data_IF_198505227209
#
_entry.id   IF_198505227209
#
_cell.length_a   1.000
_cell.length_b   1.000
_cell.length_c   1.000
_cell.angle_alpha   90.00
_cell.angle_beta   90.00
_cell.angle_gamma   90.00
#
_symmetry.space_group_name_H-M   'P 1'
#
loop_
_entity.id
_entity.type
_entity.pdbx_description
1 polymer ?
#
# COMPACT_ATOMS: atom_id res chain seq x y z
N UNK A 1 50.15 -0.62 -37.16
CA UNK A 1 48.67 -0.36 -37.31
C UNK A 1 48.25 -1.22 -36.30
N UNK A 2 47.67 -0.07 -35.27
CA UNK A 2 47.77 -0.72 -33.92
C UNK A 2 46.02 -0.42 -33.66
N UNK A 3 45.38 -1.57 -33.16
CA UNK A 3 43.91 -1.82 -33.24
C UNK A 3 43.23 -0.87 -32.03
N UNK A 4 42.34 -0.11 -32.11
CA UNK A 4 41.83 0.27 -31.11
C UNK A 4 40.41 -0.48 -30.54
N UNK A 5 40.89 -1.46 -29.17
CA UNK A 5 39.87 -2.19 -28.58
C UNK A 5 38.90 -0.94 -28.10
N UNK A 6 37.63 -1.89 -28.29
CA UNK A 6 36.45 -1.19 -27.79
C UNK A 6 36.67 -1.24 -26.11
N UNK A 7 36.59 -0.34 -25.55
CA UNK A 7 36.36 -0.35 -24.05
C UNK A 7 34.58 0.55 -23.92
N UNK A 8 33.72 0.14 -24.26
CA UNK A 8 32.29 0.30 -24.11
C UNK A 8 31.38 -0.17 -23.67
N UNK A 9 31.23 -1.04 -22.80
CA UNK A 9 30.16 -1.66 -21.62
C UNK A 9 29.73 -1.54 -19.93
N UNK A 10 31.41 -1.58 -19.99
CA UNK A 10 31.48 -1.37 -18.37
C UNK A 10 30.66 -0.24 -17.55
N UNK A 11 30.24 0.91 -18.07
CA UNK A 11 29.97 1.77 -17.42
C UNK A 11 28.26 2.22 -16.99
N UNK A 12 27.72 1.23 -18.15
CA UNK A 12 26.09 0.59 -18.19
C UNK A 12 25.80 0.21 -17.30
N UNK A 13 27.14 -1.05 -16.60
CA UNK A 13 26.29 -2.08 -15.36
C UNK A 13 26.46 -1.81 -14.34
N UNK A 14 27.68 -0.87 -14.09
CA UNK A 14 27.96 -0.38 -12.76
C UNK A 14 27.14 1.12 -12.42
N UNK A 15 26.18 1.45 -13.15
CA UNK A 15 25.58 2.51 -13.31
C UNK A 15 23.88 1.77 -12.46
N UNK A 16 23.43 0.75 -13.16
CA UNK A 16 22.36 -0.27 -12.87
C UNK A 16 22.73 -0.84 -11.56
N UNK A 17 23.40 -1.31 -10.96
CA UNK A 17 24.17 -2.29 -10.23
C UNK A 17 24.10 -1.02 -8.72
N UNK A 18 24.25 0.34 -9.04
CA UNK A 18 24.26 1.23 -8.21
C UNK A 18 23.23 1.55 -7.65
N UNK A 19 22.37 1.75 -8.49
CA UNK A 19 20.90 2.45 -8.55
C UNK A 19 20.08 1.18 -7.75
N UNK A 20 20.02 0.04 -8.40
CA UNK A 20 19.58 -1.30 -7.10
C UNK A 20 20.06 -1.53 -6.01
N UNK A 21 21.33 -0.82 -5.29
CA UNK A 21 22.10 -1.07 -4.30
C UNK A 21 21.42 0.05 -3.29
N UNK A 22 21.28 1.54 -4.04
CA UNK A 22 20.38 2.99 -3.60
C UNK A 22 18.85 2.29 -2.91
N UNK A 23 18.04 1.54 -3.42
CA UNK A 23 17.04 1.50 -3.16
C UNK A 23 16.41 0.53 -2.04
N UNK A 24 17.70 -0.68 -1.93
CA UNK A 24 17.27 -1.78 -0.97
C UNK A 24 17.34 -0.63 0.51
N UNK A 25 18.07 0.81 1.08
CA UNK A 25 17.81 1.94 1.99
C UNK A 25 17.12 2.78 1.49
N UNK A 26 16.00 2.89 0.92
CA UNK A 26 14.99 3.89 1.05
C UNK A 26 14.22 3.37 1.65
N UNK A 27 13.99 2.17 1.91
CA UNK A 27 12.82 1.06 2.92
C UNK A 27 12.68 1.76 3.79
N UNK A 28 14.07 1.72 4.50
CA UNK A 28 13.61 1.77 5.52
C UNK A 28 13.32 2.97 6.84
N UNK A 29 12.52 3.83 5.87
CA UNK A 29 12.21 5.15 6.45
C UNK A 29 10.81 5.55 7.11
N UNK A 30 10.04 4.68 6.27
CA UNK A 30 8.36 4.48 6.94
C UNK A 30 8.05 3.37 7.00
N UNK A 31 8.48 2.43 6.40
CA UNK A 31 7.59 1.28 6.57
C UNK A 31 9.03 0.30 7.08
N UNK A 32 8.83 -0.27 8.65
CA UNK A 32 9.78 -1.02 8.96
C UNK A 32 9.69 -1.03 10.67
N UNK A 33 9.03 -1.41 11.11
CA UNK A 33 8.52 -1.47 11.93
C UNK A 33 8.75 -2.92 13.45
N UNK A 34 8.74 -3.75 12.48
CA UNK A 34 9.12 -5.42 12.70
C UNK A 34 10.04 -6.48 12.02
N UNK A 35 10.62 -6.89 13.05
CA UNK A 35 11.35 -7.92 11.74
C UNK A 35 10.99 -8.52 11.32
N UNK A 36 9.57 -8.93 11.34
CA UNK A 36 8.21 -10.02 10.51
C UNK A 36 8.02 -9.12 9.43
N UNK A 37 7.91 -8.04 9.15
CA UNK A 37 7.61 -7.13 7.89
C UNK A 37 9.01 -6.90 6.90
N UNK A 38 9.77 -6.43 7.72
CA UNK A 38 11.28 -6.60 6.88
C UNK A 38 11.04 -8.13 6.05
N UNK A 39 11.13 -9.15 6.79
CA UNK A 39 11.22 -10.52 6.33
C UNK A 39 10.13 -10.96 5.57
N UNK A 40 9.17 -10.45 5.69
CA UNK A 40 7.41 -10.58 4.40
C UNK A 40 7.40 -9.18 4.64
N UNK A 41 7.60 -8.32 3.18
CA UNK A 41 7.20 -6.90 2.07
C UNK A 41 5.72 -7.03 2.56
N UNK A 42 5.21 -7.75 2.02
CA UNK A 42 3.31 -8.50 1.73
C UNK A 42 2.74 -7.71 3.32
N UNK A 43 3.23 -8.33 4.66
CA UNK A 43 2.53 -7.35 5.63
C UNK A 43 2.77 -5.99 5.84
N UNK A 44 3.39 -5.56 5.29
CA UNK A 44 3.93 -3.87 5.20
C UNK A 44 2.68 -3.30 4.91
N UNK A 45 1.95 -2.84 5.42
CA UNK A 45 0.66 -1.73 5.45
C UNK A 45 1.71 -0.44 4.75
N UNK A 46 2.00 -0.10 3.95
CA UNK A 46 2.63 1.40 3.36
C UNK A 46 1.42 2.31 3.71
N UNK A 47 0.20 2.12 3.11
CA UNK A 47 -1.04 3.27 3.50
C UNK A 47 -2.72 2.75 3.66
N UNK A 48 -2.93 3.39 4.28
CA UNK A 48 -4.72 3.42 4.06
C UNK A 48 -5.32 4.54 3.38
N UNK A 49 -6.05 4.57 2.79
CA UNK A 49 -6.95 5.40 2.10
C UNK A 49 -8.66 5.70 2.55
N UNK A 50 -9.36 6.37 2.59
CA UNK A 50 -10.55 6.70 2.55
C UNK A 50 -10.80 8.25 1.91
N UNK A 51 -11.52 7.86 0.66
CA UNK A 51 -11.95 9.25 -0.19
C UNK A 51 -12.93 9.22 -0.86
N UNK A 52 -13.96 10.26 -1.87
CA UNK A 52 -14.57 10.01 -2.16
C UNK A 52 -14.36 9.43 -3.86
N UNK A 53 -15.54 8.34 -3.86
CA UNK A 53 -15.80 7.10 -4.98
C UNK A 53 -15.64 8.17 -6.54
N UNK A 54 -16.82 7.27 -7.29
CA UNK A 54 -16.52 7.52 -8.86
C UNK A 54 -18.29 8.74 -8.33
N UNK A 55 -18.47 8.39 -7.38
CA UNK A 55 -20.24 9.33 -7.74
C UNK A 55 -19.91 9.87 -5.75
N UNK A 56 -20.70 10.89 -5.47
CA UNK A 56 -21.14 11.85 -4.88
C UNK A 56 -21.61 11.16 -3.52
N UNK A 57 -22.25 9.91 -4.03
CA UNK A 57 -22.97 9.14 -3.09
C UNK A 57 -21.65 7.54 -2.56
N UNK A 58 -20.75 7.83 -2.99
CA UNK A 58 -20.04 6.41 -3.20
C UNK A 58 -18.59 7.16 -2.64
N UNK A 59 -17.31 5.67 -1.44
CA UNK A 59 -16.38 6.38 -1.33
C UNK A 59 -15.55 5.04 -1.66
N UNK A 60 -14.39 5.48 -1.71
CA UNK A 60 -13.09 4.49 -2.36
C UNK A 60 -12.39 3.93 -0.71
N UNK A 61 -12.14 2.85 -0.62
CA UNK A 61 -11.29 2.76 0.69
C UNK A 61 -9.93 1.78 0.18
N UNK A 62 -8.73 2.32 -0.07
CA UNK A 62 -7.48 1.95 -0.83
C UNK A 62 -6.56 1.09 0.61
N UNK A 63 -5.91 0.24 0.88
CA UNK A 63 -4.33 -0.12 1.15
C UNK A 63 -3.70 -0.74 0.46
N UNK A 64 -2.69 0.04 0.59
CA UNK A 64 -1.72 -0.36 -0.15
C UNK A 64 -0.19 -1.26 0.68
N UNK A 65 0.44 -1.82 -0.04
CA UNK A 65 1.60 -3.15 1.19
C UNK A 65 2.47 -3.52 -0.24
N UNK A 66 3.27 -3.94 0.43
CA UNK A 66 4.75 -4.14 -0.76
C UNK A 66 5.45 -3.17 -1.68
N UNK A 67 5.40 -2.26 -1.71
CA UNK A 67 6.17 -0.54 -1.85
C UNK A 67 7.42 -0.89 -1.29
N UNK A 68 8.27 -0.54 -2.14
CA UNK A 68 8.63 -0.01 -3.64
C UNK A 68 8.50 -1.87 -4.42
N UNK A 69 7.64 -1.85 -5.26
CA UNK A 69 8.00 -2.77 -6.53
C UNK A 69 8.78 -2.21 -7.87
N UNK A 70 9.77 -2.58 -7.93
CA UNK A 70 10.54 -2.24 -8.90
C UNK A 70 10.33 -3.03 -10.38
N UNK A 71 10.29 -2.21 -11.40
CA UNK A 71 10.05 -3.10 -12.64
C UNK A 71 9.06 -3.97 -12.78
N UNK A 72 9.01 -5.19 -13.40
CA UNK A 72 8.22 -6.09 -13.93
C UNK A 72 8.18 -7.62 -12.82
N UNK A 73 9.28 -7.03 -11.80
CA UNK A 73 8.83 -8.06 -10.70
C UNK A 73 7.65 -7.84 -9.73
N UNK A 74 6.72 -9.30 -10.06
CA UNK A 74 5.68 -9.06 -9.79
C UNK A 74 5.55 -9.29 -8.40
N UNK A 75 5.07 -8.58 -7.48
CA UNK A 75 5.04 -9.32 -6.28
C UNK A 75 3.59 -9.58 -5.96
N UNK A 76 3.30 -11.00 -5.46
CA UNK A 76 2.31 -11.38 -5.33
C UNK A 76 1.49 -11.20 -3.58
N UNK A 77 0.06 -11.30 -3.61
CA UNK A 77 -0.30 -11.27 -2.17
C UNK A 77 0.15 -12.00 -1.65
N UNK A 78 0.09 -12.38 -0.80
CA UNK A 78 0.15 -13.64 0.62
C UNK A 78 -0.77 -14.22 1.08
N UNK A 79 -0.95 -15.90 0.41
CA UNK A 79 -1.96 -16.65 0.68
C UNK A 79 -2.74 -16.96 2.40
N UNK A 80 -1.52 -16.93 3.00
CA UNK A 80 -1.50 -17.09 4.10
C UNK A 80 -1.86 -16.07 5.26
N UNK A 81 -1.83 -14.62 4.46
CA UNK A 81 -2.44 -13.49 4.99
C UNK A 81 -3.70 -12.79 5.09
N UNK A 82 -4.39 -12.49 6.01
CA UNK A 82 -5.69 -11.97 6.45
C UNK A 82 -5.32 -10.19 6.02
N UNK A 83 -5.47 -9.71 5.09
CA UNK A 83 -5.86 -8.36 4.69
C UNK A 83 -7.36 -7.80 5.21
N UNK A 84 -7.22 -7.03 5.99
CA UNK A 84 -8.32 -6.05 7.19
C UNK A 84 -8.29 -4.61 6.36
N UNK A 85 -9.24 -4.21 6.11
CA UNK A 85 -10.06 -2.68 6.38
C UNK A 85 -11.13 -2.87 7.64
N UNK A 86 -10.91 -2.33 8.08
CA UNK A 86 -11.61 -2.43 9.45
C UNK A 86 -12.22 -0.66 9.64
N UNK A 87 -13.69 -0.79 9.97
CA UNK A 87 -14.67 0.57 10.02
C UNK A 87 -15.21 1.03 11.31
N UNK A 88 -14.72 1.82 11.72
CA UNK A 88 -15.30 2.36 13.04
C UNK A 88 -16.78 3.64 12.31
N UNK A 89 -17.83 3.36 12.47
CA UNK A 89 -19.33 3.84 12.23
C UNK A 89 -19.96 4.24 13.65
N UNK A 90 -19.37 4.02 14.76
CA UNK A 90 -19.60 4.45 16.26
C UNK A 90 -18.87 5.46 16.79
N UNK A 91 -18.03 6.07 16.23
CA UNK A 91 -17.12 6.76 16.97
C UNK A 91 -16.66 6.09 17.74
N UNK A 92 -16.32 5.25 18.54
CA UNK A 92 -15.86 4.50 19.80
C UNK A 92 -14.54 4.34 19.48
N UNK A 93 -13.64 4.02 18.24
CA UNK A 93 -12.58 3.77 17.73
C UNK A 93 -12.51 1.84 17.79
N UNK A 94 -13.62 1.03 17.97
CA UNK A 94 -13.56 -0.04 17.98
C UNK A 94 -14.00 -0.60 16.39
N UNK A 95 -13.96 -1.36 15.88
CA UNK A 95 -14.48 -1.82 14.38
C UNK A 95 -15.72 -2.45 14.54
N UNK A 96 -16.89 -1.62 13.86
CA UNK A 96 -18.13 -2.11 13.43
C UNK A 96 -18.24 -2.60 12.56
N UNK A 97 -17.60 -2.46 11.10
CA UNK A 97 -17.93 -3.43 10.37
C UNK A 97 -16.14 -3.59 9.63
N UNK A 98 -16.39 -4.31 8.77
CA UNK A 98 -14.50 -5.13 8.58
C UNK A 98 -14.89 -5.50 6.86
N UNK A 99 -14.01 -5.21 6.55
CA UNK A 99 -13.55 -5.92 4.78
C UNK A 99 -12.57 -7.00 5.48
N UNK A 100 -12.43 -7.96 4.81
CA UNK A 100 -12.02 -9.39 4.68
C UNK A 100 -11.42 -9.41 3.40
N UNK A 101 -10.26 -9.96 3.43
CA UNK A 101 -9.65 -9.93 1.99
C UNK A 101 -8.31 -11.23 1.85
N UNK A 102 -8.57 -12.18 1.15
CA UNK A 102 -7.65 -13.66 1.00
C UNK A 102 -7.50 -13.50 -0.06
N UNK A 103 -6.46 -14.43 -0.40
CA UNK A 103 -5.23 -14.55 -1.56
C UNK A 103 -5.41 -15.98 -1.73
N UNK A 104 -5.78 -16.74 -2.51
CA UNK A 104 -5.44 -17.80 -2.83
C UNK A 104 -3.79 -17.99 -3.42
N UNK A 105 -3.50 -19.06 -3.13
CA UNK A 105 -1.92 -19.62 -3.82
C UNK A 105 -1.90 -19.69 -5.37
N UNK A 106 -0.57 -18.78 -5.99
CA UNK A 106 -0.01 -18.58 -7.19
C UNK A 106 0.58 -17.28 -7.24
N UNK A 107 1.17 -17.00 -8.47
CA UNK A 107 1.52 -16.15 -8.76
C UNK A 107 0.85 -14.89 -9.18
N UNK A 108 1.05 -13.72 -8.95
CA UNK A 108 -0.10 -12.70 -9.21
C UNK A 108 -1.12 -12.79 -10.32
N UNK A 109 -0.79 -13.23 -11.50
CA UNK A 109 -1.62 -12.97 -12.84
C UNK A 109 -2.26 -14.04 -12.35
N UNK A 110 -2.07 -15.67 -11.35
CA UNK A 110 -2.94 -16.48 -11.30
C UNK A 110 -4.13 -16.18 -9.62
N UNK A 111 -3.30 -15.44 -9.23
CA UNK A 111 -4.02 -15.27 -7.97
C UNK A 111 -5.42 -14.99 -8.10
N UNK A 112 -6.07 -15.24 -7.45
CA UNK A 112 -7.51 -14.87 -7.24
C UNK A 112 -8.16 -13.78 -6.02
N UNK A 113 -8.69 -12.82 -6.06
CA UNK A 113 -8.77 -12.12 -4.62
C UNK A 113 -10.39 -12.48 -4.35
N UNK A 114 -10.37 -12.95 -2.81
CA UNK A 114 -11.92 -12.83 -1.90
C UNK A 114 -12.13 -12.70 -1.16
N UNK A 115 -13.20 -11.19 -1.45
CA UNK A 115 -13.69 -10.37 -0.69
C UNK A 115 -14.98 -10.81 0.44
N UNK A 116 -15.21 -10.73 1.38
CA UNK A 116 -15.72 -10.73 2.86
C UNK A 116 -16.17 -9.12 3.39
N UNK A 117 -17.19 -8.87 3.69
CA UNK A 117 -17.69 -7.37 3.70
C UNK A 117 -18.35 -6.79 2.84
N UNK A 118 -18.98 -5.77 3.20
CA UNK A 118 -19.01 -5.28 4.65
C UNK A 118 -19.77 -5.52 5.86
N UNK A 119 -18.99 -6.43 7.29
CA UNK A 119 -19.66 -7.39 7.56
C UNK A 119 -19.31 -7.28 9.31
N UNK A 120 -19.98 -7.13 10.45
CA UNK A 120 -19.80 -6.60 11.66
C UNK A 120 -18.46 -7.96 11.61
N UNK A 121 -17.49 -7.85 12.52
CA UNK A 121 -16.31 -8.35 13.02
C UNK A 121 -16.97 -9.73 14.01
N UNK A 122 -16.06 -10.83 14.12
CA UNK A 122 -16.78 -12.28 15.20
C UNK A 122 -16.25 -11.51 16.35
N UNK A 123 -14.79 -10.84 16.16
CA UNK A 123 -14.54 -10.28 18.01
C UNK A 123 -13.79 -8.84 17.48
N UNK A 124 -14.69 -8.55 17.70
CA UNK A 124 -14.03 -6.73 17.52
C UNK A 124 -12.34 -6.34 18.30
N UNK A 125 -11.35 -5.80 17.90
CA UNK A 125 -10.12 -5.40 18.34
C UNK A 125 -9.06 -5.89 17.74
N UNK A 126 -8.08 -6.56 18.60
CA UNK A 126 -6.77 -7.19 18.30
C UNK A 126 -6.77 -8.47 17.08
N UNK A 127 -7.70 -9.00 18.29
CA UNK A 127 -7.93 -10.44 17.25
C UNK A 127 -8.71 -10.68 15.89
N UNK A 128 -8.41 -10.95 14.76
CA UNK A 128 -8.30 -11.07 13.75
C UNK A 128 -8.86 -12.50 13.20
N UNK A 129 -10.00 -12.68 13.12
CA UNK A 129 -10.86 -14.25 13.32
C UNK A 129 -11.62 -13.89 11.83
N UNK A 130 -11.49 -14.82 10.74
CA UNK A 130 -12.47 -15.06 10.01
C UNK A 130 -13.60 -14.95 10.04
N UNK A 131 -14.89 -14.10 9.45
CA UNK A 131 -15.50 -14.21 9.21
C UNK A 131 -16.71 -15.10 8.36
N UNK A 132 -17.08 -16.54 8.73
CA UNK A 132 -17.73 -17.13 8.11
C UNK A 132 -18.82 -17.33 7.65
N UNK A 133 -18.76 -16.41 6.24
CA UNK A 133 -19.98 -15.92 5.72
C UNK A 133 -19.75 -15.72 3.57
N UNK A 134 -20.51 -15.63 3.04
CA UNK A 134 -19.99 -15.56 1.46
C UNK A 134 -19.17 -14.91 0.89
N UNK A 135 -18.69 -14.33 0.34
CA UNK A 135 -17.81 -13.33 -0.96
C UNK A 135 -18.74 -12.16 -0.60
N UNK A 136 -18.41 -11.28 -1.03
CA UNK A 136 -19.21 -9.88 -1.48
C UNK A 136 -18.54 -9.81 -2.99
N UNK A 137 -17.83 -9.80 -3.00
CA UNK A 137 -16.71 -10.05 -4.16
C UNK A 137 -15.71 -11.34 -4.35
N UNK A 138 -15.30 -12.09 -5.57
CA UNK A 138 -14.96 -13.02 -5.98
C UNK A 138 -14.33 -12.77 -7.38
N UNK A 139 -12.59 -12.67 -7.45
CA UNK A 139 -12.47 -13.08 -8.91
C UNK A 139 -11.12 -12.80 -9.27
N UNK A 140 -10.52 -12.59 -10.71
CA UNK A 140 -8.95 -12.79 -10.63
C UNK A 140 -8.63 -11.90 -10.22
N UNK A 141 -6.98 -11.39 -9.57
CA UNK A 141 -6.28 -10.09 -9.31
C UNK A 141 -5.97 -9.46 -10.81
N UNK A 142 -5.94 -8.21 -10.67
CA UNK A 142 -5.65 -7.20 -11.77
C UNK A 142 -6.73 -6.92 -13.05
N UNK A 143 -7.88 -7.34 -12.46
CA UNK A 143 -9.43 -6.84 -12.97
C UNK A 143 -10.07 -6.25 -11.97
N UNK A 144 -11.12 -5.19 -12.55
CA UNK A 144 -12.03 -4.94 -11.74
C UNK A 144 -13.48 -5.55 -11.69
N UNK A 145 -13.66 -6.05 -10.36
CA UNK A 145 -14.93 -7.07 -10.20
C UNK A 145 -16.06 -6.23 -9.34
N UNK A 146 -17.07 -6.54 -9.78
CA UNK A 146 -18.28 -6.15 -8.96
C UNK A 146 -19.31 -6.92 -8.24
N UNK A 147 -20.30 -6.17 -7.49
CA UNK A 147 -21.09 -7.33 -6.89
C UNK A 147 -22.66 -6.53 -7.06
N UNK A 148 -23.80 -7.45 -6.90
CA UNK A 148 -25.25 -6.89 -7.02
C UNK A 148 -25.69 -5.92 -6.14
N UNK A 149 -24.95 -5.54 -5.19
CA UNK A 149 -24.46 -4.92 -4.20
C UNK A 149 -23.93 -3.70 -4.77
N UNK A 150 -23.63 -3.46 -5.63
CA UNK A 150 -22.71 -2.32 -5.81
C UNK A 150 -21.21 -1.82 -5.27
N UNK A 151 -21.12 -2.92 -5.09
CA UNK A 151 -19.23 -2.85 -4.42
C UNK A 151 -18.73 -3.53 -5.29
N UNK A 152 -17.35 -2.53 -5.66
CA UNK A 152 -16.40 -3.07 -6.94
C UNK A 152 -15.30 -3.01 -5.87
N UNK A 153 -14.42 -3.94 -6.38
CA UNK A 153 -13.61 -4.23 -5.90
C UNK A 153 -12.36 -4.40 -7.10
N UNK A 154 -10.60 -3.53 -6.49
CA UNK A 154 -9.59 -3.82 -7.60
C UNK A 154 -8.49 -4.91 -6.37
N UNK A 155 -7.53 -5.19 -7.19
CA UNK A 155 -6.74 -5.59 -6.33
C UNK A 155 -5.47 -6.39 -7.28
N UNK A 156 -4.65 -5.42 -6.95
CA UNK A 156 -3.27 -5.78 -8.12
C UNK A 156 -1.83 -4.62 -7.92
N UNK A 157 -0.89 -4.63 -8.69
CA UNK A 157 -0.60 -3.68 -9.02
C UNK A 157 -0.64 -2.24 -9.28
N UNK A 158 -0.14 -1.15 -8.41
CA UNK A 158 -0.69 0.36 -8.84
C UNK A 158 0.44 1.13 -8.71
N UNK A 159 0.88 2.29 -9.20
CA UNK A 159 1.50 3.40 -9.35
C UNK A 159 1.78 3.84 -8.06
N UNK A 160 2.16 3.48 -6.66
CA UNK A 160 2.85 4.27 -5.28
C UNK A 160 2.36 5.64 -5.37
N UNK A 161 0.75 5.58 -4.59
CA UNK A 161 0.21 7.03 -4.63
C UNK A 161 0.58 7.88 -3.22
N UNK A 162 1.77 7.29 -2.56
CA UNK A 162 1.95 8.22 -1.62
C UNK A 162 3.03 9.37 -2.50
N UNK A 163 3.01 10.48 -2.27
CA UNK A 163 3.69 11.36 -2.64
C UNK A 163 4.57 12.86 -1.98
N UNK A 164 5.73 12.05 -1.80
CA UNK A 164 6.57 13.26 -1.16
C UNK A 164 7.70 13.70 -1.54
N UNK A 165 8.12 14.65 -1.58
CA UNK A 165 9.74 15.21 -1.67
C UNK A 165 10.85 14.64 -0.51
N UNK A 166 11.20 13.29 -0.61
CA UNK A 166 11.68 12.18 0.07
C UNK A 166 12.96 13.20 0.78
N UNK A 167 13.64 13.15 -0.54
CA UNK A 167 14.91 14.11 0.07
C UNK A 167 14.81 15.79 0.62
N UNK A 168 14.31 16.17 0.14
CA UNK A 168 13.93 17.37 0.77
C UNK A 168 13.16 17.67 2.33
N UNK A 169 12.37 16.74 2.32
CA UNK A 169 11.78 16.33 3.75
C UNK A 169 12.84 16.03 4.99
N UNK A 170 13.74 14.91 4.49
CA UNK A 170 15.04 15.07 5.13
C UNK A 170 16.01 15.99 4.93
N UNK A 171 15.83 17.27 4.20
CA UNK A 171 16.83 18.15 4.32
C UNK A 171 16.10 19.27 5.66
N UNK A 172 15.14 19.35 5.68
CA UNK A 172 14.45 20.16 6.59
C UNK A 172 14.78 18.81 7.63
N UNK A 173 14.48 17.93 7.72
CA UNK A 173 14.24 16.91 9.20
C UNK A 173 15.17 15.98 9.32
N UNK A 174 16.34 16.34 9.39
CA UNK A 174 17.82 15.24 9.44
C UNK A 174 17.71 14.45 10.06
N UNK A 175 17.18 14.78 11.56
CA UNK A 175 17.04 13.16 12.22
C UNK A 175 15.80 12.29 12.25
N UNK A 176 15.11 12.20 10.62
CA UNK A 176 14.33 11.87 10.33
C UNK A 176 15.02 10.58 9.56
N UNK A 177 16.49 11.01 8.96
CA UNK A 177 17.29 10.33 7.74
C UNK A 177 17.26 8.97 8.58
N UNK A 178 17.32 8.29 7.34
CA UNK A 178 18.25 7.12 7.22
C UNK A 178 19.84 6.85 7.44
N UNK A 179 20.60 6.10 8.03
CA UNK A 179 21.73 6.31 8.45
C UNK A 179 22.71 6.21 7.67
N UNK A 180 22.43 5.25 6.89
CA UNK A 180 23.04 4.73 5.50
C UNK A 180 22.10 4.85 4.25
N UNK A 181 22.26 4.84 3.06
CA UNK A 181 22.12 4.75 1.98
C UNK A 181 22.14 6.45 1.33
N UNK A 182 21.43 5.91 0.36
CA UNK A 182 21.46 7.49 -0.79
C UNK A 182 20.85 8.79 -0.33
N UNK A 183 19.66 8.49 0.57
CA UNK A 183 19.14 9.54 1.62
C UNK A 183 19.78 9.79 2.86
N UNK A 184 21.09 8.96 3.12
CA UNK A 184 21.61 9.35 4.22
C UNK A 184 22.88 10.84 4.16
N UNK A 185 22.60 11.74 5.33
CA UNK A 185 23.62 12.72 5.23
C UNK A 185 23.51 13.27 6.05
N UNK A 186 23.91 14.45 6.65
CA UNK A 186 24.20 15.47 7.28
C UNK A 186 23.11 15.44 8.63
N UNK A 187 23.73 15.67 10.03
CA UNK A 187 22.45 15.53 10.80
C UNK A 187 22.52 16.98 11.25
N UNK A 188 22.39 17.66 10.51
CA UNK A 188 21.99 19.40 10.88
C UNK A 188 21.25 19.50 9.73
N UNK A 189 20.05 20.68 9.50
CA UNK A 189 18.86 20.75 8.22
C UNK A 189 19.83 21.46 7.61
N UNK A 190 19.56 21.22 5.82
CA UNK A 190 19.75 22.26 4.83
C UNK A 190 19.25 22.67 4.12
N UNK A 191 18.14 22.61 4.48
CA UNK A 191 16.72 23.23 4.22
C UNK A 191 15.68 23.80 5.28
N UNK A 192 15.02 24.76 4.84
CA UNK A 192 13.79 25.07 5.67
C UNK A 192 12.00 25.30 4.93
N UNK A 193 12.43 24.48 4.09
CA UNK A 193 10.87 24.52 2.85
C UNK A 193 10.83 23.96 2.20
N UNK A 194 9.91 22.81 1.87
CA UNK A 194 9.71 22.47 0.64
C UNK A 194 10.03 23.44 -0.75
N UNK A 195 10.87 22.46 -1.42
CA UNK A 195 10.91 22.86 -3.03
C UNK A 195 9.77 23.26 -3.73
N UNK A 196 9.64 24.14 -5.35
CA UNK A 196 8.67 24.29 -5.71
C UNK A 196 9.33 24.22 -6.98
N UNK A 197 9.03 22.90 -8.01
CA UNK A 197 8.21 22.31 -8.22
C UNK A 197 8.56 20.81 -6.86
N UNK A 198 7.98 20.15 -6.36
CA UNK A 198 8.61 19.17 -5.94
C UNK A 198 8.72 17.67 -6.43
N UNK A 199 9.65 17.24 -5.68
CA UNK A 199 10.24 15.76 -6.61
C UNK A 199 9.50 14.36 -5.96
N UNK A 200 8.74 13.63 -6.73
CA UNK A 200 8.14 12.24 -6.29
C UNK A 200 9.25 11.29 -7.15
N UNK A 201 9.40 10.80 -5.38
CA UNK A 201 10.78 10.16 -5.55
C UNK A 201 10.06 8.39 -5.33
N UNK A 202 8.77 7.95 -5.15
CA UNK A 202 8.09 6.99 -5.56
C UNK A 202 7.39 6.75 -6.87
N UNK A 203 7.25 8.57 -7.54
CA UNK A 203 6.70 7.82 -9.02
C UNK A 203 7.03 6.81 -9.79
N UNK A 204 8.52 6.11 -9.77
CA UNK A 204 8.62 4.75 -10.49
C UNK A 204 8.28 3.52 -9.95
N UNK A 205 7.94 3.57 -8.80
CA UNK A 205 7.59 2.21 -8.18
C UNK A 205 5.67 2.06 -8.26
N UNK A 206 5.77 1.19 -8.06
CA UNK A 206 4.41 -0.03 -7.94
C UNK A 206 4.18 -0.28 -6.40
N UNK A 207 3.12 -0.25 -5.65
CA UNK A 207 3.11 -1.07 -4.47
C UNK A 207 1.81 -2.03 -5.23
N UNK A 208 1.58 -3.00 -4.71
CA UNK A 208 0.30 -3.95 -4.05
C UNK A 208 -0.61 -2.57 -3.75
N UNK A 209 -2.02 -2.58 -4.42
CA UNK A 209 -2.96 -1.92 -3.81
C UNK A 209 -4.41 -2.84 -3.60
N UNK A 210 -5.14 -2.93 -2.93
CA UNK A 210 -6.81 -3.29 -2.45
C UNK A 210 -7.30 -2.28 -2.51
N UNK A 211 -8.42 -1.86 -3.59
CA UNK A 211 -9.00 -1.19 -4.02
C UNK A 211 -10.86 -1.45 -3.23
N UNK A 212 -11.42 -0.80 -2.84
CA UNK A 212 -12.95 -1.33 -2.45
C UNK A 212 -13.79 -0.20 -2.38
N UNK A 213 -14.63 0.27 -3.50
CA UNK A 213 -15.30 1.29 -3.87
C UNK A 213 -17.12 0.95 -3.18
N UNK A 214 -17.39 1.46 -2.77
CA UNK A 214 -19.20 1.26 -2.53
C UNK A 214 -20.09 2.31 -1.95
N UNK A 215 -21.08 1.81 -2.09
CA UNK A 215 -21.92 3.07 -1.64
C UNK A 215 -21.92 3.70 -0.21
N UNK A 216 -21.98 4.51 0.36
CA UNK A 216 -21.61 5.29 1.65
C UNK A 216 -22.52 4.84 2.79
N UNK A 217 -23.81 4.73 1.89
CA UNK A 217 -24.81 4.19 2.76
C UNK A 217 -24.56 2.70 3.50
N UNK A 218 -23.66 1.65 3.00
CA UNK A 218 -23.59 0.47 3.07
C UNK A 218 -22.31 0.60 4.44
N UNK A 219 -21.73 1.81 4.77
CA UNK A 219 -20.61 2.35 6.11
C UNK A 219 -21.20 2.71 6.99
N UNK A 220 -21.87 3.95 6.59
CA UNK A 220 -22.61 5.01 7.26
C UNK A 220 -23.85 4.33 8.68
N UNK A 221 -23.89 4.08 10.01
CA UNK A 221 -24.41 4.38 10.85
C UNK A 221 -25.64 5.34 10.73
N UNK A 222 -25.82 6.16 10.30
CA UNK A 222 -26.76 7.62 9.98
C UNK A 222 -26.68 8.13 8.52
N UNK A 223 -27.95 9.00 8.30
CA UNK A 223 -27.70 9.11 7.59
C UNK A 223 -27.24 10.91 7.43
N UNK A 224 -27.40 11.39 8.50
CA UNK A 224 -26.44 12.54 9.10
C UNK A 224 -25.66 13.33 8.15
N UNK A 225 -25.45 14.30 7.03
CA UNK A 225 -24.62 14.76 6.90
C UNK A 225 -23.43 15.36 7.16
N UNK A 226 -23.11 15.10 8.94
CA UNK A 226 -22.13 15.27 9.76
C UNK A 226 -21.46 13.50 9.99
N UNK A 227 -21.77 12.76 9.72
CA UNK A 227 -22.03 11.35 10.12
C UNK A 227 -20.46 11.11 9.31
N UNK A 228 -19.67 10.47 10.49
CA UNK A 228 -18.00 9.96 10.17
C UNK A 228 -17.97 8.68 10.43
N UNK A 229 -16.84 8.26 9.63
CA UNK A 229 -15.88 7.23 9.75
C UNK A 229 -14.22 7.31 10.50
N UNK A 230 -14.25 6.26 11.36
CA UNK A 230 -12.60 5.48 11.57
C UNK A 230 -12.31 4.59 10.48
N UNK A 231 -11.38 4.79 9.50
CA UNK A 231 -11.07 3.71 8.74
C UNK A 231 -9.14 3.21 9.19
N UNK A 232 -8.81 2.11 9.37
CA UNK A 232 -7.48 1.69 9.41
C UNK A 232 -7.32 0.31 8.95
N UNK A 233 -6.40 -0.07 8.57
CA UNK A 233 -5.89 -1.68 7.78
C UNK A 233 -5.30 -2.18 8.74
N UNK A 234 -5.47 -3.57 8.64
CA UNK A 234 -4.42 -5.03 9.28
C UNK A 234 -4.11 -6.14 8.98
N UNK A 235 -2.84 -6.36 9.07
CA UNK A 235 -2.37 -7.59 8.09
C UNK A 235 -2.17 -9.00 9.40
N UNK A 236 -2.54 -9.86 9.29
CA UNK A 236 -2.35 -10.94 10.31
C UNK A 236 -2.15 -12.40 9.34
N UNK A 237 -1.74 -13.13 10.40
CA UNK A 237 -1.25 -14.43 10.09
C UNK A 237 -3.06 -15.28 10.49
#
# INVERSE_FOLDING_TARGET
MLSRGRLLPIAFAAGIVASVAGIGTLLASDHQDTPETELNPRMDINDVYAFPGSSADRIALVMTTSSPIVGTNIASFDPNLLYQIKIDNGGDANEDLVFQITFNTGQLTAQRVRVVGPVAPTIPGTQNVLVNTNAAVEGPVGTNLGSDTGIQVFAGPRADPFFIDLEQFFNILPDRRPSTGALSGPSTSTASAFRNPGVDLLRPFNALAIVIELPKSQLLASTSPDAKIGVWGTISR
#
